data_IF_474913090385
#
_entry.id   IF_474913090385
#
_cell.length_a   1.000
_cell.length_b   1.000
_cell.length_c   1.000
_cell.angle_alpha   90.00
_cell.angle_beta   90.00
_cell.angle_gamma   90.00
#
_symmetry.space_group_name_H-M   'P 1'
#
loop_
_entity.id
_entity.type
_entity.pdbx_description
1 polymer ?
#
# COMPACT_ATOMS: atom_id res chain seq x y z
N UNK A 1 10.40 -0.16 0.03
CA UNK A 1 9.95 -0.08 -1.15
C UNK A 1 8.60 -0.23 -0.04
N UNK A 2 8.05 0.46 -1.23
CA UNK A 2 6.33 0.81 -0.98
C UNK A 2 5.52 1.15 -2.09
N UNK A 3 4.46 0.36 -2.68
CA UNK A 3 3.63 0.86 -3.50
C UNK A 3 2.66 1.15 -2.40
N UNK A 4 1.70 2.39 -3.18
CA UNK A 4 1.32 3.24 -2.54
C UNK A 4 -0.13 3.90 -3.70
N UNK A 5 -1.24 3.81 -3.16
CA UNK A 5 -2.35 4.56 -3.37
C UNK A 5 -2.79 5.81 -3.28
N UNK A 6 -2.51 7.06 -3.72
CA UNK A 6 -2.33 8.34 -3.41
C UNK A 6 -3.09 9.46 -3.76
N UNK A 7 -4.47 10.14 -3.23
CA UNK A 7 -5.24 10.65 -3.82
C UNK A 7 -5.08 11.48 -5.16
N UNK A 8 -5.96 11.19 -6.02
CA UNK A 8 -6.09 12.29 -7.69
C UNK A 8 -6.65 14.23 -7.30
N UNK A 9 -6.89 14.31 -5.71
CA UNK A 9 -7.46 15.37 -5.60
C UNK A 9 -6.43 16.84 -5.40
N UNK A 10 -6.44 17.15 -6.45
CA UNK A 10 -5.08 17.93 -5.86
C UNK A 10 -4.98 19.12 -4.96
N UNK A 11 -3.62 19.24 -4.57
CA UNK A 11 -3.75 20.43 -3.41
C UNK A 11 -3.51 19.70 -2.29
N UNK A 12 -4.23 18.48 -1.30
CA UNK A 12 -4.16 18.55 -0.09
C UNK A 12 -2.86 17.25 -0.05
N UNK A 13 -1.68 17.74 0.99
CA UNK A 13 -0.82 16.82 1.24
C UNK A 13 -1.82 14.94 1.73
N UNK A 14 -1.27 13.62 1.30
CA UNK A 14 -1.53 12.55 1.95
C UNK A 14 -2.38 12.33 2.65
N UNK A 15 -2.17 13.09 3.74
CA UNK A 15 -2.90 12.73 5.31
C UNK A 15 -4.99 13.55 5.19
N UNK A 16 -5.11 14.09 4.13
CA UNK A 16 -6.67 14.66 3.99
C UNK A 16 -7.54 13.18 3.50
N UNK A 17 -6.93 13.43 2.53
CA UNK A 17 -7.54 11.90 1.62
C UNK A 17 -7.73 10.61 2.11
N UNK A 18 -6.06 10.22 2.74
CA UNK A 18 -5.66 9.76 3.08
C UNK A 18 -4.99 8.70 2.26
N UNK A 19 -4.37 7.71 2.41
CA UNK A 19 -2.93 6.91 1.83
C UNK A 19 -3.05 5.48 1.76
N UNK A 20 -3.21 4.37 1.27
CA UNK A 20 -3.04 2.88 0.75
C UNK A 20 -1.97 2.33 0.78
N UNK A 21 -0.88 1.73 1.75
CA UNK A 21 0.44 1.30 1.30
C UNK A 21 0.63 -0.26 1.77
N UNK A 22 0.81 -1.03 0.45
CA UNK A 22 1.10 -2.25 0.80
C UNK A 22 1.39 -2.88 -0.67
N UNK A 23 2.77 -3.74 -0.91
CA UNK A 23 3.12 -3.88 0.24
C UNK A 23 4.29 -2.98 0.72
N UNK A 24 4.56 -2.46 2.14
CA UNK A 24 5.38 -1.58 2.40
C UNK A 24 6.47 -2.25 3.52
N UNK A 25 7.83 -1.76 3.16
CA UNK A 25 8.86 -1.85 4.50
C UNK A 25 10.14 -1.57 3.32
N UNK A 26 11.66 -1.64 4.28
CA UNK A 26 12.79 -1.51 3.86
C UNK A 26 13.14 -3.04 2.81
N UNK A 27 13.56 -2.68 1.71
CA UNK A 27 13.70 -3.62 1.06
C UNK A 27 14.54 -5.20 1.46
N UNK A 28 15.43 -4.91 2.56
CA UNK A 28 15.68 -6.00 3.41
C UNK A 28 15.04 -6.28 4.63
N UNK A 29 14.03 -5.67 4.80
CA UNK A 29 13.22 -5.87 6.21
C UNK A 29 12.22 -6.39 5.63
N UNK A 30 10.83 -6.38 6.05
CA UNK A 30 9.63 -7.18 6.74
C UNK A 30 8.56 -6.42 5.50
N UNK A 31 7.75 -7.20 5.16
CA UNK A 31 6.84 -6.77 4.41
C UNK A 31 5.48 -6.15 5.85
N UNK A 32 4.84 -4.84 5.27
CA UNK A 32 4.22 -4.77 6.40
C UNK A 32 2.49 -3.81 5.34
N UNK A 33 1.43 -3.76 5.94
CA UNK A 33 0.87 -2.57 5.29
C UNK A 33 0.51 -2.06 6.00
N UNK A 34 -0.07 -0.78 5.63
CA UNK A 34 -0.53 0.99 6.39
C UNK A 34 -1.67 1.55 5.80
N UNK A 35 -2.77 1.47 6.61
CA UNK A 35 -4.05 2.68 6.10
C UNK A 35 -3.98 3.71 6.57
N UNK A 36 -3.40 4.99 5.98
CA UNK A 36 -3.22 6.06 6.81
C UNK A 36 -4.85 6.60 6.45
N UNK A 37 -5.15 6.96 7.74
CA UNK A 37 -7.10 7.45 7.65
C UNK A 37 -7.15 8.56 7.16
N UNK A 38 -8.19 8.51 6.26
CA UNK A 38 -9.00 10.05 5.98
C UNK A 38 -9.11 10.94 6.81
N UNK A 39 -8.89 12.28 6.85
CA UNK A 39 -8.74 13.50 7.79
C UNK A 39 -7.60 13.27 9.01
N UNK A 40 -6.94 12.18 8.54
CA UNK A 40 -5.15 12.00 9.35
C UNK A 40 -5.19 13.36 9.91
N UNK A 41 -4.40 13.42 11.59
CA UNK A 41 -3.68 14.87 11.40
C UNK A 41 -2.37 14.83 11.83
N UNK A 42 -1.87 13.55 12.12
CA UNK A 42 -0.95 12.70 12.77
C UNK A 42 -0.14 12.03 11.98
N UNK A 43 1.08 11.39 12.13
CA UNK A 43 1.61 10.46 11.40
C UNK A 43 1.21 9.03 12.24
N UNK A 44 0.27 9.15 13.54
CA UNK A 44 0.09 8.14 14.08
C UNK A 44 -1.41 7.66 13.95
N UNK A 45 -2.21 8.32 12.90
CA UNK A 45 -3.60 8.65 12.40
C UNK A 45 -3.89 7.24 11.47
N UNK A 46 -3.37 5.79 11.76
CA UNK A 46 -3.11 5.10 10.65
C UNK A 46 -3.52 3.35 11.38
N UNK A 47 -3.99 2.39 10.57
CA UNK A 47 -3.84 1.08 10.79
C UNK A 47 -2.53 0.38 10.58
N UNK A 48 -2.21 0.02 11.12
CA UNK A 48 -0.45 -1.21 10.91
C UNK A 48 -0.66 -2.38 11.42
N UNK A 49 -0.33 -3.23 9.82
CA UNK A 49 -0.46 -4.65 9.40
C UNK A 49 0.79 -5.25 9.50
N UNK A 50 1.44 -5.38 10.74
CA UNK A 50 3.13 -5.88 9.73
C UNK A 50 3.22 -7.53 9.54
N UNK A 51 3.96 -7.99 9.25
CA UNK A 51 4.13 -9.47 8.59
C UNK A 51 5.50 -9.95 9.11
N UNK A 52 5.99 -11.24 9.15
CA UNK A 52 7.40 -11.86 8.78
C UNK A 52 7.70 -11.98 7.54
N UNK A 53 6.84 -11.70 6.69
CA UNK A 53 7.51 -11.85 5.32
C UNK A 53 8.43 -11.09 4.69
N UNK A 54 9.58 -11.49 4.40
CA UNK A 54 10.67 -10.63 3.75
C UNK A 54 10.83 -10.75 2.04
N UNK A 55 11.20 -9.64 1.66
CA UNK A 55 11.35 -9.74 0.08
C UNK A 55 12.17 -10.35 -0.70
N UNK A 56 12.98 -10.83 -0.33
CA UNK A 56 13.87 -12.38 -0.42
C UNK A 56 13.31 -13.28 -1.36
N UNK A 57 11.63 -13.38 -1.41
CA UNK A 57 11.00 -14.24 -2.53
C UNK A 57 10.14 -13.88 -3.30
N UNK A 58 9.82 -13.90 -4.16
CA UNK A 58 8.70 -13.55 -4.71
C UNK A 58 7.28 -13.95 -3.87
N UNK A 59 6.32 -12.77 -3.55
CA UNK A 59 4.85 -12.81 -3.08
C UNK A 59 4.17 -11.74 -3.63
N UNK A 60 2.61 -12.30 -3.70
CA UNK A 60 1.47 -11.30 -3.79
C UNK A 60 1.10 -10.53 -2.92
N UNK A 61 0.77 -9.51 -3.57
CA UNK A 61 0.66 -8.19 -2.66
C UNK A 61 -0.94 -8.00 -2.86
N UNK A 62 -1.97 -7.97 -2.49
CA UNK A 62 -3.38 -7.98 -2.69
C UNK A 62 -4.03 -6.94 -2.05
N UNK A 63 -4.56 -5.90 -2.34
CA UNK A 63 -4.83 -4.83 -1.42
C UNK A 63 -6.89 -4.43 -2.33
N UNK A 64 -7.96 -4.84 -1.33
CA UNK A 64 -8.91 -4.53 -1.61
C UNK A 64 -9.97 -3.75 -0.86
N UNK A 65 -9.81 -2.52 -1.69
CA UNK A 65 -10.36 -1.47 -1.39
C UNK A 65 -12.50 -1.35 -1.72
N UNK A 66 -12.76 -1.01 -0.27
CA UNK A 66 -14.30 -1.16 -0.49
C UNK A 66 -14.32 0.45 0.37
N UNK A 67 -15.93 1.10 -0.14
CA UNK A 67 -16.16 2.13 1.18
C UNK A 67 -16.31 2.14 2.43
N UNK A 68 -16.25 0.86 2.85
CA UNK A 68 -16.38 0.26 4.00
C UNK A 68 -15.11 -0.41 4.70
N UNK A 69 -14.44 -0.62 4.00
CA UNK A 69 -12.95 -1.49 4.11
C UNK A 69 -11.95 -1.59 3.65
N UNK A 70 -10.40 -1.90 4.05
CA UNK A 70 -9.39 -1.85 3.10
C UNK A 70 -9.17 -3.19 3.61
N UNK A 71 -8.67 -4.20 3.11
CA UNK A 71 -8.46 -5.73 3.43
C UNK A 71 -7.13 -5.78 2.53
N UNK A 72 -6.08 -6.33 3.03
CA UNK A 72 -4.74 -6.16 3.08
C UNK A 72 -4.47 -8.06 2.88
N UNK A 73 -3.97 -8.71 1.78
CA UNK A 73 -3.49 -9.77 1.60
C UNK A 73 -2.18 -10.40 1.25
N UNK A 74 -1.50 -11.15 1.79
CA UNK A 74 -0.12 -11.15 1.27
C UNK A 74 -0.22 -13.05 0.80
N UNK A 75 0.01 -13.20 -0.04
CA UNK A 75 -0.07 -14.66 -0.65
C UNK A 75 -1.27 -15.46 -0.50
N UNK A 76 -2.75 -14.87 -0.50
CA UNK A 76 -3.91 -15.40 -0.88
C UNK A 76 -4.37 -15.32 0.72
N UNK A 77 -3.77 -15.07 1.75
CA UNK A 77 -4.25 -14.96 3.13
C UNK A 77 -3.96 -13.31 3.53
N UNK A 78 -5.28 -13.33 4.35
CA UNK A 78 -5.35 -11.64 4.81
C UNK A 78 -4.69 -11.61 6.07
N UNK A 79 -4.09 -10.31 5.87
CA UNK A 79 -3.21 -9.80 7.21
C UNK A 79 -3.57 -9.21 7.93
N UNK A 80 -4.43 -8.29 7.55
CA UNK A 80 -4.96 -6.81 8.24
C UNK A 80 -6.55 -6.52 7.42
N UNK A 81 -7.34 -6.10 8.08
CA UNK A 81 -8.49 -5.43 7.89
C UNK A 81 -8.62 -3.54 8.64
N UNK A 82 -8.80 -2.57 7.43
CA UNK A 82 -8.95 -1.71 8.48
C UNK A 82 -10.76 -1.16 7.86
N UNK A 83 -11.32 -0.90 8.73
CA UNK A 83 -12.42 -0.18 8.78
C UNK A 83 -12.67 0.87 9.33
N UNK A 84 -11.91 1.71 9.44
CA UNK A 84 -11.90 3.14 10.05
C UNK A 84 -11.20 4.17 9.09
N UNK A 85 -12.38 5.39 8.44
CA UNK A 85 -11.70 6.61 8.04
C UNK A 85 -11.60 6.22 6.67
N UNK A 86 -12.03 5.33 6.35
CA UNK A 86 -11.77 4.74 4.49
C UNK A 86 -11.30 6.04 3.80
N UNK A 87 -10.34 5.92 2.90
CA UNK A 87 -10.27 6.95 2.02
C UNK A 87 -11.43 6.77 0.59
N UNK A 88 -11.90 8.24 0.24
CA UNK A 88 -12.80 7.76 -0.37
C UNK A 88 -13.35 8.82 -1.43
N UNK A 89 -11.77 9.20 -1.81
CA UNK A 89 -11.60 10.32 -3.00
C UNK A 89 -10.96 9.17 -4.44
N UNK A 90 -11.16 9.64 -5.53
CA UNK A 90 -10.28 8.30 -6.72
C UNK A 90 -9.05 9.08 -6.07
N UNK A 91 -8.06 7.59 -6.55
CA UNK A 91 -6.62 7.67 -6.02
C UNK A 91 -6.14 6.52 -7.48
N UNK A 92 -5.26 7.04 -7.26
CA UNK A 92 -3.99 6.36 -8.61
C UNK A 92 -2.60 5.38 -8.20
N UNK A 93 -2.19 4.47 -8.41
CA UNK A 93 -0.81 3.86 -7.72
C UNK A 93 0.36 4.17 -8.00
N UNK A 94 1.04 4.92 -6.92
CA UNK A 94 2.63 4.82 -7.38
C UNK A 94 3.22 3.74 -6.61
N UNK A 95 4.60 3.54 -7.37
CA UNK A 95 5.23 2.76 -7.22
C UNK A 95 6.45 3.11 -7.50
N UNK A 96 7.07 3.14 -5.61
CA UNK A 96 8.06 3.96 -5.02
C UNK A 96 9.02 2.86 -4.67
N UNK A 97 10.22 2.51 -5.66
CA UNK A 97 11.31 1.86 -5.10
C UNK A 97 12.07 2.35 -3.94
N UNK A 98 11.87 2.89 -2.88
CA UNK A 98 13.03 3.56 -2.30
C UNK A 98 13.62 2.00 -1.40
N UNK A 99 14.57 2.26 -1.47
CA UNK A 99 16.07 1.10 -0.53
C UNK A 99 16.11 1.06 0.69
N UNK A 100 15.43 2.53 1.10
CA UNK A 100 15.23 2.61 2.68
C UNK A 100 14.25 3.10 2.89
N UNK A 101 13.74 3.66 4.18
CA UNK A 101 13.06 4.51 4.65
C UNK A 101 12.95 5.41 5.25
N UNK A 102 14.87 5.76 4.94
CA UNK A 102 15.08 7.07 5.50
C UNK A 102 16.71 7.29 5.62
N UNK A 103 17.31 8.39 4.83
CA UNK A 103 18.89 8.70 4.83
C UNK A 103 19.46 8.10 3.46
N UNK A 104 20.64 8.33 3.60
CA UNK A 104 21.86 8.22 1.85
C UNK A 104 20.80 6.79 1.18
N UNK A 105 21.41 6.72 -0.34
CA UNK A 105 21.21 5.66 -0.66
C UNK A 105 21.26 4.42 -0.70
N UNK A 106 20.73 3.58 -0.63
CA UNK A 106 21.20 1.87 -0.44
C UNK A 106 21.75 0.80 -1.63
N UNK A 107 22.42 0.14 -1.17
CA UNK A 107 23.32 -0.56 -2.06
C UNK A 107 22.78 -1.81 -3.22
N UNK A 108 21.37 -1.79 -3.15
CA UNK A 108 20.41 -2.93 -3.49
C UNK A 108 19.59 -2.50 -4.79
N UNK A 109 19.12 -3.19 -5.56
CA UNK A 109 18.20 -3.05 -6.57
C UNK A 109 16.54 -3.80 -6.02
N UNK A 110 16.03 -3.55 -6.80
CA UNK A 110 14.94 -4.38 -6.24
C UNK A 110 14.00 -4.56 -8.07
N UNK A 111 12.79 -5.60 -8.16
CA UNK A 111 12.21 -5.92 -9.24
C UNK A 111 10.62 -5.99 -8.83
N UNK A 112 9.65 -4.98 -9.45
CA UNK A 112 8.39 -5.05 -9.24
C UNK A 112 7.59 -4.51 -10.51
N UNK A 113 6.19 -5.96 -10.30
CA UNK A 113 5.70 -5.53 -11.46
C UNK A 113 4.07 -5.31 -10.91
N UNK A 114 3.25 -4.50 -11.61
CA UNK A 114 1.91 -3.99 -11.29
C UNK A 114 1.11 -4.30 -12.38
N UNK A 115 -0.26 -5.73 -12.13
CA UNK A 115 -1.11 -5.72 -12.73
C UNK A 115 -2.57 -5.11 -12.01
N UNK A 116 -2.71 -4.05 -12.70
CA UNK A 116 -4.28 -3.08 -12.22
C UNK A 116 -5.41 -3.72 -13.34
N UNK A 117 -6.25 -4.87 -12.90
CA UNK A 117 -7.36 -5.30 -13.75
C UNK A 117 -8.52 -4.14 -13.40
N UNK A 118 -8.82 -3.50 -14.54
CA UNK A 118 -9.46 -2.37 -14.87
C UNK A 118 -11.07 -3.07 -14.74
N UNK A 119 -12.12 -2.79 -14.13
CA UNK A 119 -13.45 -2.88 -14.28
C UNK A 119 -14.57 -2.09 -14.37
N UNK A 120 -15.06 -2.05 -15.66
CA UNK A 120 -15.65 -0.94 -15.97
C UNK A 120 -17.03 -0.32 -15.48
N UNK A 121 -17.22 -0.50 -14.28
CA UNK A 121 -18.24 -0.90 -13.77
C UNK A 121 -18.48 -0.14 -12.06
N UNK A 122 -17.14 1.25 -11.65
CA UNK A 122 -17.27 1.07 -10.24
C UNK A 122 -17.40 0.69 -8.98
N UNK A 123 -17.32 -0.37 -9.24
CA UNK A 123 -16.83 -0.93 -7.81
C UNK A 123 -16.09 -2.10 -7.67
N UNK A 124 -14.97 -1.81 -7.10
CA UNK A 124 -13.80 -2.98 -6.96
C UNK A 124 -12.77 -3.70 -7.62
N UNK A 125 -11.89 -3.15 -8.00
CA UNK A 125 -10.72 -3.93 -8.67
C UNK A 125 -9.88 -3.86 -7.63
N UNK A 126 -9.67 -5.44 -6.91
CA UNK A 126 -8.30 -5.42 -6.48
C UNK A 126 -7.49 -5.31 -7.26
N UNK A 127 -6.57 -4.74 -6.62
CA UNK A 127 -5.15 -4.02 -7.63
C UNK A 127 -3.98 -5.46 -6.61
N UNK A 128 -3.32 -6.34 -7.73
CA UNK A 128 -2.90 -7.32 -7.81
C UNK A 128 -1.29 -7.05 -8.29
N UNK A 129 0.11 -7.19 -7.04
CA UNK A 129 1.10 -6.57 -7.35
C UNK A 129 2.10 -7.55 -6.61
N UNK A 130 2.72 -8.17 -7.63
CA UNK A 130 4.13 -9.24 -7.18
C UNK A 130 5.14 -8.23 -7.11
N UNK A 131 5.75 -8.78 -6.05
CA UNK A 131 6.82 -7.63 -5.06
C UNK A 131 8.07 -8.82 -4.67
N UNK A 132 9.20 -9.11 -5.51
CA UNK A 132 10.05 -9.40 -4.93
C UNK A 132 11.91 -8.43 -4.77
N UNK A 133 12.63 -8.72 -4.18
CA UNK A 133 14.61 -8.43 -4.80
C UNK A 133 15.24 -9.28 -5.01
#
# INVERSE_FOLDING_TARGET
>A
MKLHLHSDAGTGGGAADGEIDFPEGDLNGEISAFMHWQNGATGGDQDSFPTTATYANWHTAVTEWTPTATRFLLDGKVIGTSTQKIPNTPMHHVIQTETRLGGGPSSTGSWCTAFCPEDQNGAVTPGVFLVAK
#
